data_IF_641259446146
#
_entry.id   IF_641259446146
#
_cell.length_a   1.000
_cell.length_b   1.000
_cell.length_c   1.000
_cell.angle_alpha   90.00
_cell.angle_beta   90.00
_cell.angle_gamma   90.00
#
_symmetry.space_group_name_H-M   'P 1'
#
loop_
_entity.id
_entity.type
_entity.pdbx_description
1 polymer ?
#
# COMPACT_ATOMS: atom_id res chain seq x y z
N UNK A 1 13.29 4.16 -5.81
CA UNK A 1 12.99 4.09 -3.87
C UNK A 1 12.49 2.68 -3.86
N UNK A 2 12.78 2.32 -2.39
CA UNK A 2 12.66 0.91 -1.78
C UNK A 2 11.01 1.15 -1.72
N UNK A 3 10.18 0.43 -2.19
CA UNK A 3 8.47 -0.05 -1.96
C UNK A 3 7.91 -0.49 -0.69
N UNK A 4 8.54 -1.73 -0.95
CA UNK A 4 8.52 -3.12 0.17
C UNK A 4 9.44 -3.98 -0.27
N UNK A 5 9.86 -4.79 1.35
CA UNK A 5 10.24 -6.50 0.87
C UNK A 5 9.39 -7.43 1.35
N UNK A 6 9.70 -8.31 0.87
CA UNK A 6 8.75 -9.66 0.91
C UNK A 6 9.78 -10.71 0.43
N UNK A 7 10.43 -11.87 1.61
CA UNK A 7 10.64 -13.04 2.06
C UNK A 7 12.31 -12.84 1.42
N UNK A 8 12.93 -11.70 1.54
CA UNK A 8 14.28 -11.35 1.00
C UNK A 8 14.62 -10.85 -0.13
N UNK A 9 13.77 -10.74 -1.42
CA UNK A 9 13.17 -9.43 -2.64
C UNK A 9 13.07 -8.13 -1.91
N UNK A 10 13.55 -7.28 -2.77
CA UNK A 10 13.01 -5.97 -2.92
C UNK A 10 11.99 -5.76 -3.67
N UNK A 11 10.92 -5.08 -3.49
CA UNK A 11 10.20 -4.44 -4.29
C UNK A 11 10.56 -2.38 -4.14
N UNK A 12 11.23 -2.17 -5.59
CA UNK A 12 11.33 -0.68 -5.88
C UNK A 12 10.62 0.18 -7.00
N UNK A 13 10.84 1.38 -6.75
CA UNK A 13 9.47 2.34 -7.92
C UNK A 13 10.87 2.89 -8.26
N UNK A 14 10.72 3.68 -9.56
CA UNK A 14 11.02 4.85 -10.12
C UNK A 14 10.81 6.25 -9.07
N UNK A 15 11.50 7.38 -8.62
CA UNK A 15 10.90 8.56 -8.17
C UNK A 15 9.50 9.14 -8.39
N UNK A 16 8.38 8.70 -7.86
CA UNK A 16 7.08 9.35 -8.05
C UNK A 16 7.13 10.31 -8.29
N UNK A 17 5.92 10.52 -9.86
CA UNK A 17 6.16 11.98 -10.38
C UNK A 17 4.65 12.17 -10.28
N UNK A 18 4.22 13.77 -8.92
CA UNK A 18 2.81 13.65 -8.71
C UNK A 18 1.86 14.04 -10.15
N UNK A 19 2.06 13.92 -10.99
CA UNK A 19 1.17 14.25 -12.38
C UNK A 19 1.33 13.31 -13.21
N UNK A 20 1.86 11.66 -12.99
CA UNK A 20 2.08 10.75 -13.51
C UNK A 20 2.40 9.48 -13.30
N UNK A 21 1.24 8.30 -13.40
CA UNK A 21 1.32 7.23 -12.75
C UNK A 21 2.33 6.50 -13.43
N UNK A 22 3.58 7.02 -14.23
CA UNK A 22 3.96 6.45 -15.17
C UNK A 22 5.22 5.47 -14.04
N UNK A 23 5.16 5.52 -12.64
CA UNK A 23 6.05 4.70 -12.09
C UNK A 23 6.53 2.93 -12.81
N UNK A 24 7.79 2.97 -13.30
CA UNK A 24 8.46 1.56 -12.90
C UNK A 24 8.84 0.55 -11.81
N UNK A 25 8.58 -0.39 -11.81
CA UNK A 25 8.68 -1.26 -10.95
C UNK A 25 9.46 -2.01 -11.14
N UNK A 26 10.62 -2.58 -10.21
CA UNK A 26 11.32 -3.69 -10.29
C UNK A 26 11.80 -4.54 -8.87
N UNK A 27 12.05 -5.89 -9.37
CA UNK A 27 12.31 -6.82 -7.68
C UNK A 27 13.64 -6.71 -8.00
N UNK A 28 13.99 -6.26 -6.88
CA UNK A 28 15.81 -6.71 -6.68
C UNK A 28 15.73 -7.90 -5.61
N UNK A 29 16.91 -8.46 -5.91
CA UNK A 29 17.58 -9.71 -5.06
C UNK A 29 18.77 -8.91 -4.80
N UNK A 30 18.65 -8.75 -3.20
CA UNK A 30 20.56 -8.22 -2.90
C UNK A 30 21.07 -9.35 -2.66
N UNK A 31 21.03 -10.73 -2.61
CA UNK A 31 21.33 -12.15 -2.02
C UNK A 31 22.33 -12.15 -3.45
N UNK A 32 21.50 -12.03 -4.74
CA UNK A 32 22.08 -12.34 -6.13
C UNK A 32 22.39 -11.09 -6.70
N UNK A 33 22.57 -10.11 -6.34
CA UNK A 33 22.60 -8.74 -6.90
C UNK A 33 22.00 -8.38 -8.21
N UNK A 34 20.80 -9.24 -8.68
CA UNK A 34 20.13 -9.12 -9.93
C UNK A 34 18.98 -8.37 -9.37
N UNK A 35 18.52 -8.22 -10.59
CA UNK A 35 16.95 -6.86 -10.70
C UNK A 35 15.95 -7.12 -12.47
N UNK A 36 14.69 -7.24 -12.05
CA UNK A 36 14.08 -7.85 -13.14
C UNK A 36 12.90 -6.34 -13.39
N UNK A 37 12.64 -6.12 -14.08
CA UNK A 37 11.90 -4.79 -14.43
C UNK A 37 10.55 -5.98 -14.69
N UNK A 38 9.44 -5.06 -13.38
CA UNK A 38 8.35 -5.61 -13.99
C UNK A 38 7.46 -4.99 -14.86
N UNK A 39 6.85 -6.28 -16.03
CA UNK A 39 5.59 -5.59 -17.08
C UNK A 39 4.85 -4.37 -16.94
N UNK A 40 4.60 -2.97 -17.22
CA UNK A 40 3.70 -2.22 -16.74
C UNK A 40 2.20 -3.16 -17.50
N UNK A 41 1.49 -2.82 -16.45
CA UNK A 41 0.05 -3.52 -16.47
C UNK A 41 -0.51 -2.84 -17.83
N UNK A 42 -1.47 -3.89 -18.71
CA UNK A 42 -1.99 -3.07 -20.20
C UNK A 42 -3.26 -2.16 -19.87
N UNK A 43 -3.65 -2.25 -18.46
CA UNK A 43 -5.00 -1.86 -18.26
C UNK A 43 -4.98 -0.74 -17.39
N UNK A 44 -5.71 0.62 -16.93
CA UNK A 44 -5.42 1.54 -16.02
C UNK A 44 -4.42 2.28 -15.55
N UNK A 45 -4.43 3.39 -14.59
CA UNK A 45 -3.48 4.12 -14.16
C UNK A 45 -2.93 3.59 -12.47
N UNK A 46 -1.74 3.17 -12.51
CA UNK A 46 -1.14 1.79 -11.27
C UNK A 46 -0.97 2.79 -10.20
N UNK A 47 -1.77 2.56 -9.32
CA UNK A 47 -1.47 3.22 -7.95
C UNK A 47 -0.43 2.77 -7.00
N UNK A 48 -0.10 1.23 -7.27
CA UNK A 48 0.94 0.54 -6.56
C UNK A 48 1.10 -0.42 -7.00
N UNK A 49 2.44 -1.31 -6.55
CA UNK A 49 2.38 -2.84 -6.11
C UNK A 49 2.90 -3.35 -5.04
N UNK A 50 2.38 -4.34 -4.84
CA UNK A 50 3.07 -5.45 -4.00
C UNK A 50 3.49 -6.71 -4.22
N UNK A 51 4.52 -6.97 -3.73
CA UNK A 51 4.97 -8.75 -3.64
C UNK A 51 4.62 -9.34 -2.64
N UNK A 52 3.98 -10.30 -2.95
CA UNK A 52 3.38 -11.74 -1.97
C UNK A 52 4.06 -12.65 -1.97
N UNK A 53 4.25 -13.27 -1.00
CA UNK A 53 4.86 -14.61 -1.19
C UNK A 53 4.06 -15.89 -0.01
N UNK A 54 3.63 -16.73 -0.66
CA UNK A 54 2.70 -17.70 -0.23
C UNK A 54 3.52 -19.35 0.12
N UNK A 55 4.71 -19.35 0.64
CA UNK A 55 5.86 -20.58 0.87
C UNK A 55 4.70 -22.09 0.77
N UNK A 56 3.77 -22.33 1.16
CA UNK A 56 2.58 -23.61 1.36
C UNK A 56 2.01 -23.70 0.32
N UNK A 57 1.33 -22.08 -0.78
CA UNK A 57 1.30 -22.87 -2.04
C UNK A 57 2.15 -22.77 -3.21
N UNK A 58 2.88 -22.29 -3.51
CA UNK A 58 4.34 -22.05 -4.28
C UNK A 58 5.25 -21.63 -3.89
N UNK A 59 6.50 -22.10 -4.36
CA UNK A 59 7.69 -21.70 -4.76
C UNK A 59 7.79 -20.20 -5.63
N UNK A 60 7.01 -19.51 -6.13
CA UNK A 60 6.38 -18.52 -6.76
C UNK A 60 5.99 -17.23 -6.20
N UNK A 61 7.25 -15.91 -6.47
CA UNK A 61 6.32 -14.73 -5.54
C UNK A 61 5.14 -14.15 -6.44
N UNK A 62 4.10 -13.82 -6.35
CA UNK A 62 3.19 -12.69 -6.58
C UNK A 62 3.38 -11.50 -7.29
N UNK A 63 2.98 -11.08 -7.99
CA UNK A 63 3.10 -9.28 -7.71
C UNK A 63 1.43 -9.21 -8.28
N UNK A 64 1.00 -7.68 -7.27
CA UNK A 64 -0.10 -7.60 -7.02
C UNK A 64 -0.22 -5.72 -7.26
N UNK A 65 -0.56 -5.82 -8.89
CA UNK A 65 -1.13 -4.22 -9.39
C UNK A 65 -2.22 -4.13 -8.63
N UNK A 66 -2.58 -2.94 -8.30
CA UNK A 66 -3.71 -1.90 -7.78
C UNK A 66 -3.43 -0.83 -8.92
N UNK A 67 -4.57 -0.74 -9.69
CA UNK A 67 -5.14 -0.06 -10.61
C UNK A 67 -6.40 0.80 -10.45
N UNK A 68 -6.35 2.25 -10.77
CA UNK A 68 -7.94 3.11 -11.23
C UNK A 68 -7.99 2.01 -12.29
N UNK A 69 -9.23 1.54 -12.67
CA UNK A 69 -10.28 1.23 -13.82
C UNK A 69 -10.87 2.84 -14.36
N UNK A 70 -10.53 3.04 -15.49
CA UNK A 70 -11.29 4.53 -16.08
C UNK A 70 -12.47 3.86 -15.93
N UNK A 71 -13.57 4.08 -15.01
CA UNK A 71 -14.68 4.36 -15.09
C UNK A 71 -15.24 5.25 -16.51
N UNK A 72 -15.72 4.60 -17.56
CA UNK A 72 -16.16 5.95 -18.61
C UNK A 72 -17.33 6.92 -17.59
N UNK A 73 -17.09 7.78 -18.15
CA UNK A 73 -17.56 9.20 -17.14
C UNK A 73 -19.18 8.94 -17.43
N UNK A 74 -19.93 8.34 -16.45
CA UNK A 74 -21.17 8.56 -16.21
C UNK A 74 -21.28 9.65 -15.29
N UNK A 75 -21.69 11.15 -15.42
CA UNK A 75 -21.92 12.15 -15.15
C UNK A 75 -23.15 11.53 -13.81
N UNK A 76 -22.51 11.48 -12.43
CA UNK A 76 -23.45 11.79 -11.11
C UNK A 76 -22.37 12.32 -10.23
N UNK A 77 -23.25 13.56 -10.18
CA UNK A 77 -22.80 14.10 -8.81
C UNK A 77 -23.01 14.21 -7.59
N UNK A 78 -22.39 12.86 -7.19
CA UNK A 78 -22.13 12.14 -6.09
C UNK A 78 -21.12 12.95 -5.29
N UNK A 79 -21.73 13.13 -4.16
CA UNK A 79 -19.96 13.36 -3.23
C UNK A 79 -19.60 11.85 -3.47
N UNK A 80 -18.33 11.17 -3.77
CA UNK A 80 -17.74 10.22 -3.96
C UNK A 80 -16.87 10.71 -2.86
N UNK A 81 -16.90 9.91 -1.21
CA UNK A 81 -16.39 9.91 0.11
C UNK A 81 -15.11 10.02 -0.84
N UNK A 82 -14.35 11.07 -0.61
CA UNK A 82 -12.58 10.92 -0.99
C UNK A 82 -11.76 10.23 -0.07
N UNK A 83 -11.70 9.08 -0.47
CA UNK A 83 -10.54 7.93 -0.04
C UNK A 83 -9.80 8.12 -0.40
N UNK A 84 -8.95 8.64 0.12
CA UNK A 84 -7.16 7.85 -0.13
C UNK A 84 -6.14 6.60 0.48
N UNK A 85 -6.10 5.87 -0.53
CA UNK A 85 -4.83 4.58 -0.10
C UNK A 85 -3.86 5.35 0.49
N UNK A 86 -3.68 5.08 2.10
CA UNK A 86 -2.22 5.45 2.52
C UNK A 86 -1.32 3.93 2.82
N UNK A 87 -1.66 3.18 2.60
CA UNK A 87 -1.05 1.64 2.58
C UNK A 87 -1.38 0.96 1.62
N UNK A 88 -0.32 0.07 0.86
CA UNK A 88 -0.79 -1.38 0.18
C UNK A 88 0.25 -2.05 0.36
N UNK A 89 -0.06 -3.05 0.74
CA UNK A 89 1.29 -4.15 0.87
C UNK A 89 0.69 -5.57 2.13
N UNK A 90 1.97 -6.30 1.80
CA UNK A 90 1.87 -7.33 2.37
C UNK A 90 2.05 -7.77 4.17
N UNK A 91 1.20 -8.75 4.41
CA UNK A 91 1.57 -8.77 6.16
C UNK A 91 1.19 -10.20 6.45
N UNK A 92 2.08 -10.90 6.99
CA UNK A 92 1.79 -12.02 7.48
C UNK A 92 1.13 -13.11 6.54
N UNK A 93 1.26 -13.07 5.15
CA UNK A 93 0.76 -13.82 4.13
C UNK A 93 -0.57 -13.21 3.47
N UNK A 94 -0.73 -11.90 3.82
CA UNK A 94 -2.14 -11.49 3.64
C UNK A 94 -1.86 -9.98 2.61
N UNK A 95 -2.33 -9.82 2.42
CA UNK A 95 -2.45 -8.65 1.23
C UNK A 95 -3.23 -7.35 1.66
N UNK A 96 -3.07 -6.25 2.18
CA UNK A 96 -3.82 -5.39 3.08
C UNK A 96 -3.88 -4.56 2.78
N UNK A 97 -4.83 -3.19 2.65
CA UNK A 97 -5.05 -2.14 1.82
C UNK A 97 -5.51 -1.24 2.75
N UNK A 98 -4.74 -0.07 3.13
CA UNK A 98 -5.60 0.89 4.16
C UNK A 98 -5.99 2.04 3.58
N UNK A 99 -7.40 2.90 3.94
CA UNK A 99 -7.48 3.83 3.45
C UNK A 99 -8.17 4.71 4.37
N UNK A 100 -8.22 5.99 4.04
CA UNK A 100 -8.36 6.96 5.06
C UNK A 100 -9.31 8.42 4.44
N UNK A 101 -10.33 8.75 4.98
CA UNK A 101 -11.24 9.44 4.30
C UNK A 101 -10.40 10.90 4.24
N UNK A 102 -10.58 12.02 3.60
CA UNK A 102 -9.64 13.02 3.47
C UNK A 102 -10.19 14.03 4.30
N UNK A 103 -11.64 14.44 4.24
CA UNK A 103 -12.42 15.19 4.99
C UNK A 103 -12.12 14.77 6.51
N UNK A 104 -12.09 13.12 6.83
CA UNK A 104 -11.73 12.51 8.22
C UNK A 104 -11.16 11.61 8.52
N UNK A 105 -9.42 12.13 8.17
CA UNK A 105 -8.68 11.63 8.56
C UNK A 105 -8.13 10.94 10.23
N UNK A 106 -9.42 10.92 10.76
CA UNK A 106 -9.91 9.79 11.71
C UNK A 106 -10.15 8.26 11.75
N UNK A 107 -10.73 8.19 10.39
CA UNK A 107 -11.12 6.76 10.12
C UNK A 107 -10.22 6.29 8.92
N UNK A 108 -9.69 4.97 9.35
CA UNK A 108 -9.09 4.47 8.77
C UNK A 108 -9.76 2.97 8.47
N UNK A 109 -9.35 2.49 7.46
CA UNK A 109 -10.49 1.58 6.66
C UNK A 109 -9.38 0.27 6.64
N UNK A 110 -9.18 -0.64 7.42
CA UNK A 110 -8.50 -1.42 6.54
C UNK A 110 -8.65 -3.00 6.43
N UNK A 111 -8.57 -3.29 4.76
CA UNK A 111 -9.12 -4.06 3.92
C UNK A 111 -8.36 -5.56 3.58
N UNK A 112 -8.48 -6.75 3.41
CA UNK A 112 -7.45 -7.68 3.06
C UNK A 112 -8.55 -8.17 2.04
N UNK A 113 -7.54 -8.58 1.60
CA UNK A 113 -7.59 -9.56 0.17
C UNK A 113 -7.96 -10.97 0.47
N UNK A 114 -9.16 -11.12 -0.22
CA UNK A 114 -9.62 -12.70 -0.12
C UNK A 114 -8.49 -13.48 -0.49
N UNK A 115 -8.72 -14.69 0.04
CA UNK A 115 -7.95 -15.54 -0.66
C UNK A 115 -7.73 -16.14 -1.99
N UNK A 116 -8.82 -16.29 -2.59
CA UNK A 116 -9.08 -16.24 -3.97
C UNK A 116 -9.01 -15.06 -4.83
N UNK A 117 -8.40 -14.07 -4.22
CA UNK A 117 -7.82 -13.16 -4.64
C UNK A 117 -9.12 -12.31 -5.77
N UNK A 118 -10.33 -12.66 -5.59
CA UNK A 118 -11.42 -11.80 -5.96
C UNK A 118 -11.99 -10.77 -5.52
N UNK A 119 -11.38 -10.20 -4.25
CA UNK A 119 -12.11 -8.78 -3.80
C UNK A 119 -11.97 -8.82 -2.52
N UNK A 120 -11.99 -7.34 -2.14
CA UNK A 120 -11.76 -6.86 -0.79
C UNK A 120 -12.73 -7.59 0.14
N UNK A 121 -12.30 -7.40 1.43
CA UNK A 121 -13.01 -7.10 2.46
C UNK A 121 -12.93 -6.09 3.41
N UNK A 122 -13.65 -5.22 4.05
CA UNK A 122 -13.22 -4.88 5.41
C UNK A 122 -13.04 -5.45 6.68
N UNK A 123 -11.26 -5.73 7.02
CA UNK A 123 -10.90 -6.25 8.55
C UNK A 123 -11.34 -5.82 9.20
N UNK A 124 -11.07 -4.45 9.25
CA UNK A 124 -11.04 -3.64 10.48
C UNK A 124 -11.54 -2.22 10.10
N UNK A 125 -12.18 -1.52 11.03
CA UNK A 125 -12.52 0.35 11.05
C UNK A 125 -11.81 0.57 12.40
N UNK A 126 -10.76 1.51 12.04
CA UNK A 126 -9.59 1.99 13.02
C UNK A 126 -10.07 3.53 13.00
N UNK A 127 -10.24 3.61 14.50
CA UNK A 127 -10.65 4.92 14.89
C UNK A 127 -9.10 5.66 15.63
N UNK A 128 -8.57 6.17 14.80
CA UNK A 128 -7.11 6.61 14.96
C UNK A 128 -7.09 7.55 16.27
N UNK A 129 -7.83 8.35 17.07
CA UNK A 129 -8.53 8.86 18.27
C UNK A 129 -7.70 8.01 19.24
N UNK A 130 -8.78 6.96 19.33
CA UNK A 130 -9.21 6.24 19.90
C UNK A 130 -7.37 5.22 20.50
N UNK A 131 -6.93 4.76 19.40
CA UNK A 131 -5.30 4.88 19.03
C UNK A 131 -4.38 5.56 20.16
N UNK A 132 -4.43 6.82 19.91
CA UNK A 132 -3.58 7.63 20.38
C UNK A 132 -4.29 8.25 22.08
N UNK A 133 -5.36 7.65 21.86
CA UNK A 133 -6.06 7.23 23.73
C UNK A 133 -5.42 6.31 24.33
N UNK A 134 -5.37 5.45 23.77
CA UNK A 134 -4.43 4.10 24.13
C UNK A 134 -3.40 4.69 24.03
N UNK A 135 -2.59 5.00 23.29
CA UNK A 135 -1.00 5.13 22.95
C UNK A 135 -0.36 6.09 23.02
N UNK A 136 -0.80 7.08 23.72
CA UNK A 136 -0.27 8.66 24.04
C UNK A 136 1.05 8.97 23.49
N UNK A 137 1.77 7.72 23.59
CA UNK A 137 3.35 7.93 23.24
C UNK A 137 3.67 7.61 21.65
N UNK A 138 2.64 7.44 20.88
CA UNK A 138 3.51 7.10 19.79
C UNK A 138 3.15 8.03 19.21
N UNK A 139 2.52 9.30 19.60
CA UNK A 139 2.65 10.84 18.53
C UNK A 139 3.24 11.79 18.44
N UNK A 140 4.93 11.56 18.35
CA UNK A 140 5.98 13.05 18.89
C UNK A 140 6.37 13.66 17.12
N UNK A 141 5.90 12.79 16.32
CA UNK A 141 6.26 13.54 15.15
C UNK A 141 5.68 13.56 13.59
N UNK A 142 4.24 13.12 13.83
CA UNK A 142 3.60 12.70 12.89
C UNK A 142 1.96 13.92 12.67
N UNK A 143 2.35 15.03 13.39
CA UNK A 143 1.06 15.90 13.06
C UNK A 143 1.70 17.33 12.45
N UNK A 144 2.28 17.25 11.29
CA UNK A 144 2.40 18.13 9.67
C UNK A 144 1.99 17.53 9.04
N UNK A 145 0.73 17.86 9.04
CA UNK A 145 -0.79 17.76 7.48
C UNK A 145 -0.14 18.01 5.65
N UNK A 146 0.97 18.07 5.61
CA UNK A 146 1.36 18.76 4.33
C UNK A 146 2.61 18.24 4.04
N UNK A 147 3.60 17.85 4.94
CA UNK A 147 4.61 17.39 4.16
C UNK A 147 5.04 15.49 3.98
N UNK A 148 4.11 15.05 2.88
CA UNK A 148 4.27 13.44 2.59
C UNK A 148 5.25 13.15 1.72
N UNK A 149 6.73 13.52 1.94
CA UNK A 149 7.75 13.88 1.33
C UNK A 149 8.70 13.50 2.62
N UNK A 150 9.56 12.56 3.15
CA UNK A 150 10.45 12.60 3.94
C UNK A 150 9.60 11.91 5.43
N UNK A 151 9.18 10.12 5.09
CA UNK A 151 9.55 9.23 6.36
C UNK A 151 11.16 9.00 6.45
N UNK A 152 11.60 9.93 7.81
CA UNK A 152 12.75 9.23 8.81
C UNK A 152 12.03 7.87 9.34
N UNK A 153 12.46 6.47 8.99
CA UNK A 153 12.25 5.61 9.45
C UNK A 153 12.98 4.87 10.85
N UNK A 154 12.46 5.17 11.76
CA UNK A 154 13.25 4.29 13.12
C UNK A 154 12.58 3.37 13.50
N UNK A 155 13.36 2.21 13.80
CA UNK A 155 12.92 0.77 14.23
C UNK A 155 13.09 1.14 15.61
N UNK A 156 11.90 1.24 16.16
CA UNK A 156 11.65 1.07 18.16
C UNK A 156 11.75 -0.34 18.40
N UNK A 157 11.20 -1.10 18.28
CA UNK A 157 10.87 -1.96 18.85
C UNK A 157 10.76 -3.38 18.04
N UNK A 158 11.48 -4.47 18.11
CA UNK A 158 10.82 -5.75 17.55
C UNK A 158 9.68 -6.51 18.31
N UNK A 159 8.62 -7.15 18.22
CA UNK A 159 7.82 -7.48 18.93
C UNK A 159 7.25 -8.61 17.80
N UNK A 160 6.96 -10.13 18.76
CA UNK A 160 7.24 -11.22 18.67
C UNK A 160 5.30 -11.69 18.94
#
# INVERSE_FOLDING_TARGET
>A
MISQSCNGLLLCCTAHNLFTFDENYYIFNPTTQQFVTLPRPISGDVIGMSLAFDPWKSSHYKVISLQISKLEPEVQDHEEDDYRIVYFGESYGHLHLIQVNRQNLTLYNVYEMKHDGTGWFLKYEVNFEDVVLAFPHIIRGFLETTDFHYYGMAVLDVVR
#
